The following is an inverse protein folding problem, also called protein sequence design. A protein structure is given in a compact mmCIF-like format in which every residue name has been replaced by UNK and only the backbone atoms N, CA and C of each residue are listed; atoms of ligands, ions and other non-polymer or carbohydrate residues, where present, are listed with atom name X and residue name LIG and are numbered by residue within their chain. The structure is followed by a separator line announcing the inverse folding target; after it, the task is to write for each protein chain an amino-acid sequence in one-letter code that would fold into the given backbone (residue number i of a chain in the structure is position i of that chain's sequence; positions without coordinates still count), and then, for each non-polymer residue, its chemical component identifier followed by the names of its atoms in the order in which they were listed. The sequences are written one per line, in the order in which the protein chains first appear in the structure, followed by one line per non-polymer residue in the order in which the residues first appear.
data_IF_429778146603
#
_entry.id   IF_429778146603
#
_cell.length_a   1.000
_cell.length_b   1.000
_cell.length_c   1.000
_cell.angle_alpha   90.00
_cell.angle_beta   90.00
_cell.angle_gamma   90.00
#
_symmetry.space_group_name_H-M   'P 1'
#
loop_
_entity.id
_entity.type
_entity.pdbx_description
1 polymer ?
#
# COMPACT_ATOMS: atom_id res chain seq x y z
N UNK A 1 -14.74 -4.49 28.04
CA UNK A 1 -15.26 -4.31 29.55
C UNK A 1 -16.94 -4.08 29.08
N UNK A 2 -17.51 -5.18 29.94
CA UNK A 2 -19.31 -5.59 30.07
C UNK A 2 -19.49 -4.59 30.56
N UNK A 3 -20.33 -3.60 30.71
CA UNK A 3 -21.33 -3.16 31.36
C UNK A 3 -22.34 -3.77 31.70
N UNK A 4 -22.86 -4.71 32.81
CA UNK A 4 -24.11 -5.08 33.05
C UNK A 4 -25.20 -3.77 33.46
N UNK A 5 -26.15 -3.71 32.29
CA UNK A 5 -27.07 -2.67 32.88
C UNK A 5 -27.99 -3.36 33.80
N UNK A 6 -28.01 -3.04 34.95
CA UNK A 6 -29.18 -3.21 36.33
C UNK A 6 -30.41 -2.80 36.27
N UNK A 7 -31.35 -3.46 35.47
CA UNK A 7 -32.50 -3.17 35.36
C UNK A 7 -32.95 -2.97 36.60
N UNK A 8 -33.17 -2.08 37.27
CA UNK A 8 -34.25 -1.84 38.65
C UNK A 8 -35.66 -1.47 38.48
N UNK A 9 -35.48 -2.73 38.19
CA UNK A 9 -37.17 -2.75 38.84
C UNK A 9 -37.63 -2.67 40.00
N UNK A 10 -38.88 -1.08 40.11
CA UNK A 10 -38.89 -0.34 41.26
C UNK A 10 -40.43 -1.26 41.26
N UNK A 11 -40.58 -2.58 41.58
CA UNK A 11 -42.15 -2.24 41.57
C UNK A 11 -42.51 -1.73 43.36
N UNK A 12 -43.88 -0.83 43.18
CA UNK A 12 -44.09 -0.12 44.05
C UNK A 12 -44.87 -1.29 45.01
N UNK A 13 -44.27 -1.53 46.33
CA UNK A 13 -44.46 -2.77 47.24
C UNK A 13 -46.19 -1.89 47.72
N UNK A 14 -47.22 -2.56 47.23
CA UNK A 14 -48.54 -2.03 47.99
C UNK A 14 -48.72 -2.62 49.35
N UNK A 15 -48.40 -1.68 50.27
CA UNK A 15 -48.70 -1.74 51.69
C UNK A 15 -49.81 -2.27 51.87
N UNK A 16 -50.26 -3.23 52.27
CA UNK A 16 -51.59 -3.38 53.25
C UNK A 16 -51.70 -3.27 54.43
N UNK A 17 -52.66 -1.92 54.50
CA UNK A 17 -53.01 -1.30 55.59
C UNK A 17 -54.29 -1.54 55.46
N UNK A 18 -55.01 -2.34 56.48
CA UNK A 18 -56.15 -2.32 56.42
C UNK A 18 -56.25 -1.92 58.09
N UNK A 19 -57.44 -0.92 57.79
CA UNK A 19 -58.17 -0.10 59.24
C UNK A 19 -59.71 -0.16 58.65
N UNK A 20 -60.36 -0.89 59.60
CA UNK A 20 -61.30 -0.86 59.36
C UNK A 20 -62.55 0.33 59.58
N UNK A 21 -63.35 1.08 59.11
CA UNK A 21 -64.95 1.93 59.05
C UNK A 21 -65.80 1.36 59.11
N UNK A 22 -66.13 1.39 60.30
CA UNK A 22 -67.76 1.06 60.39
C UNK A 22 -68.77 2.28 59.47
N UNK A 23 -70.20 1.66 59.55
CA UNK A 23 -71.37 2.50 58.98
C UNK A 23 -71.11 4.07 59.20
N UNK A 24 -71.52 4.47 58.23
CA UNK A 24 -72.09 5.80 58.50
C UNK A 24 -72.68 6.97 57.77
N UNK A 25 -73.69 7.14 56.83
CA UNK A 25 -73.70 8.05 55.77
C UNK A 25 -73.77 8.01 54.50
N UNK A 26 -75.02 7.51 53.59
CA UNK A 26 -73.94 7.66 52.02
C UNK A 26 -73.52 9.17 51.85
N UNK A 27 -72.47 9.22 51.63
CA UNK A 27 -71.39 10.37 51.49
C UNK A 27 -71.78 11.10 50.40
N UNK A 28 -72.50 11.25 50.17
CA UNK A 28 -73.03 12.15 48.71
C UNK A 28 -72.28 13.33 48.34
N UNK A 29 -71.12 13.03 47.91
CA UNK A 29 -70.62 14.54 47.78
C UNK A 29 -71.65 15.11 46.56
N UNK A 30 -71.36 16.16 46.98
CA UNK A 30 -72.10 17.49 46.16
C UNK A 30 -71.88 17.41 44.57
N UNK A 31 -73.05 17.53 43.64
CA UNK A 31 -72.90 17.15 42.31
C UNK A 31 -71.54 17.93 41.60
N UNK A 32 -71.57 19.40 42.42
CA UNK A 32 -70.62 20.40 42.00
C UNK A 32 -69.24 19.58 42.43
N UNK A 33 -68.66 18.86 43.21
CA UNK A 33 -67.57 18.48 43.79
C UNK A 33 -67.04 17.27 43.12
N UNK A 34 -68.13 16.72 42.55
CA UNK A 34 -67.85 15.25 41.65
C UNK A 34 -67.41 16.07 40.17
N UNK A 35 -68.39 17.31 39.59
CA UNK A 35 -68.07 18.18 38.41
C UNK A 35 -66.75 18.37 38.54
N UNK A 36 -65.96 18.47 39.42
CA UNK A 36 -64.78 19.73 39.75
C UNK A 36 -63.68 17.89 39.64
N UNK A 37 -63.74 17.29 40.05
CA UNK A 37 -62.77 16.04 40.58
C UNK A 37 -63.29 15.10 38.89
N UNK A 38 -63.78 15.59 38.06
CA UNK A 38 -63.81 14.61 37.23
C UNK A 38 -63.54 15.26 35.94
N UNK A 39 -63.10 16.70 36.22
CA UNK A 39 -62.14 18.13 35.37
C UNK A 39 -61.23 17.84 35.78
N UNK A 40 -60.58 17.50 37.00
CA UNK A 40 -59.40 17.75 37.24
C UNK A 40 -58.85 15.83 36.59
N UNK A 41 -59.32 14.94 36.98
CA UNK A 41 -58.85 13.52 36.74
C UNK A 41 -58.36 13.69 34.66
N UNK A 42 -59.47 14.51 34.54
CA UNK A 42 -59.60 14.64 32.54
C UNK A 42 -57.86 15.38 32.33
N UNK A 43 -58.23 16.51 33.45
CA UNK A 43 -57.00 17.26 32.90
C UNK A 43 -55.82 15.90 33.49
N UNK A 44 -55.26 15.52 34.35
CA UNK A 44 -54.15 14.76 34.76
C UNK A 44 -53.97 13.59 33.72
N UNK A 45 -54.70 13.39 33.10
CA UNK A 45 -55.38 12.14 32.24
C UNK A 45 -54.77 12.42 30.62
N UNK A 46 -55.21 13.84 30.35
CA UNK A 46 -54.14 14.44 29.41
C UNK A 46 -52.79 14.80 29.51
N UNK A 47 -52.39 15.33 30.71
CA UNK A 47 -51.43 15.81 31.19
C UNK A 47 -50.45 14.15 30.95
N UNK A 48 -50.96 13.37 31.77
CA UNK A 48 -50.43 11.36 31.42
C UNK A 48 -50.40 11.31 30.15
N UNK A 49 -51.15 11.54 29.23
CA UNK A 49 -50.78 11.15 27.98
C UNK A 49 -49.92 11.95 26.62
N UNK A 50 -49.73 13.56 27.54
CA UNK A 50 -48.76 14.34 26.76
C UNK A 50 -47.83 14.13 27.17
N UNK A 51 -47.39 13.84 28.76
CA UNK A 51 -45.63 13.23 29.08
C UNK A 51 -45.55 12.20 28.77
N UNK A 52 -46.13 10.90 28.22
CA UNK A 52 -46.06 9.91 27.99
C UNK A 52 -45.82 9.54 26.45
N UNK A 53 -46.13 10.35 25.77
CA UNK A 53 -45.70 11.10 24.39
C UNK A 53 -45.00 11.81 24.38
N UNK A 54 -44.19 12.65 25.21
CA UNK A 54 -42.97 12.93 25.07
C UNK A 54 -41.87 12.16 25.41
N UNK A 55 -41.85 11.66 26.07
CA UNK A 55 -41.15 10.64 27.18
C UNK A 55 -40.59 9.56 25.77
N UNK A 56 -41.54 9.06 24.74
CA UNK A 56 -41.56 7.83 23.72
C UNK A 56 -41.20 9.03 22.69
N UNK A 57 -41.27 10.64 21.94
CA UNK A 57 -40.35 10.97 21.63
C UNK A 57 -39.11 11.16 21.88
N UNK A 58 -38.87 11.83 22.89
CA UNK A 58 -37.26 11.78 23.93
C UNK A 58 -36.50 10.24 23.38
N UNK A 59 -36.95 9.24 23.69
CA UNK A 59 -36.56 7.74 24.07
C UNK A 59 -36.42 7.54 22.40
N UNK A 60 -37.19 8.03 21.68
CA UNK A 60 -36.60 7.44 20.19
C UNK A 60 -35.81 8.31 19.64
N UNK A 61 -35.73 9.05 19.77
CA UNK A 61 -34.66 10.55 19.60
C UNK A 61 -33.63 9.99 19.93
N UNK A 62 -33.09 9.51 21.19
CA UNK A 62 -31.78 9.25 21.47
C UNK A 62 -31.63 7.77 21.38
N UNK A 63 -32.48 7.00 20.79
CA UNK A 63 -32.13 5.51 20.02
C UNK A 63 -31.56 5.40 18.81
N UNK A 64 -31.77 6.63 17.93
CA UNK A 64 -31.56 7.04 16.83
C UNK A 64 -30.25 8.06 16.83
N UNK A 65 -30.48 8.63 17.46
CA UNK A 65 -28.34 9.59 18.14
C UNK A 65 -27.61 8.26 18.02
N UNK A 66 -28.40 7.23 19.16
CA UNK A 66 -26.79 5.95 19.30
C UNK A 66 -27.17 4.77 18.40
N UNK A 67 -27.61 4.86 17.70
CA UNK A 67 -27.78 4.15 16.35
C UNK A 67 -26.76 4.49 15.43
N UNK A 68 -26.99 5.98 14.95
CA UNK A 68 -26.10 6.74 13.68
C UNK A 68 -24.60 6.74 14.59
N UNK A 69 -24.72 7.37 16.10
CA UNK A 69 -22.78 7.02 16.61
C UNK A 69 -22.86 5.51 16.20
N UNK A 70 -23.28 4.51 16.62
CA UNK A 70 -22.79 3.45 16.10
C UNK A 70 -22.64 2.84 14.89
N UNK A 71 -23.53 3.23 13.82
CA UNK A 71 -23.03 3.16 12.70
C UNK A 71 -22.07 3.83 12.13
N UNK A 72 -21.69 5.00 12.36
CA UNK A 72 -20.57 6.04 12.17
C UNK A 72 -19.25 5.39 12.77
N UNK A 73 -18.93 4.72 13.78
CA UNK A 73 -18.38 4.21 14.94
C UNK A 73 -18.15 2.75 14.08
N UNK A 74 -18.80 1.98 13.91
CA UNK A 74 -18.93 0.67 12.78
C UNK A 74 -18.65 1.08 11.30
N UNK A 75 -18.48 2.09 10.54
CA UNK A 75 -18.34 2.67 9.03
C UNK A 75 -16.55 3.10 9.44
N UNK A 76 -16.57 3.68 10.25
CA UNK A 76 -15.16 4.28 10.26
C UNK A 76 -14.33 3.35 11.28
N UNK A 77 -14.70 2.29 11.89
CA UNK A 77 -13.32 0.91 11.69
C UNK A 77 -13.58 0.40 10.55
N UNK A 78 -14.22 -0.39 9.68
CA UNK A 78 -14.81 -0.64 8.32
C UNK A 78 -13.87 0.36 7.08
N UNK A 79 -13.40 1.76 7.33
CA UNK A 79 -12.23 2.50 6.43
C UNK A 79 -11.04 2.39 7.05
N UNK A 80 -10.76 2.11 8.42
CA UNK A 80 -9.53 2.33 8.98
C UNK A 80 -9.04 0.83 8.49
N UNK A 81 -9.65 -0.21 8.78
CA UNK A 81 -9.23 -1.73 8.39
C UNK A 81 -8.96 -1.92 6.50
N UNK A 82 -9.61 -0.98 6.16
CA UNK A 82 -9.40 -0.88 4.38
C UNK A 82 -8.21 0.23 4.37
N UNK A 83 -7.95 0.84 4.89
CA UNK A 83 -6.66 1.72 4.42
C UNK A 83 -5.40 0.75 5.35
N UNK A 84 -5.59 0.46 6.06
CA UNK A 84 -4.16 -0.70 7.06
C UNK A 84 -4.05 -1.78 5.94
N UNK A 85 -5.27 -2.57 5.10
CA UNK A 85 -5.10 -3.33 3.97
C UNK A 85 -4.47 -2.93 3.39
N UNK A 86 -4.84 -1.33 2.38
CA UNK A 86 -4.09 -0.42 1.12
C UNK A 86 -2.58 -0.79 1.57
N UNK A 87 -2.43 0.13 2.83
CA UNK A 87 -0.91 0.24 3.19
C UNK A 87 -0.02 -0.93 3.36
N UNK A 88 -0.84 -2.45 3.81
CA UNK A 88 0.05 -3.15 4.38
C UNK A 88 0.42 -3.75 2.56
N UNK A 89 -0.32 -3.78 1.51
CA UNK A 89 -0.31 -4.33 -0.17
C UNK A 89 0.46 -3.35 -0.60
N UNK A 90 0.49 -1.90 -0.23
CA UNK A 90 1.54 -1.25 -0.79
C UNK A 90 3.20 -0.93 -0.37
N UNK A 91 3.07 -1.09 1.07
CA UNK A 91 4.32 -1.57 1.73
C UNK A 91 5.00 -2.73 1.05
N UNK A 92 4.43 -3.93 0.92
CA UNK A 92 4.78 -5.29 0.11
C UNK A 92 5.39 -5.13 -1.30
N UNK A 93 4.27 -4.18 -1.84
CA UNK A 93 4.77 -3.65 -3.26
C UNK A 93 6.02 -2.93 -3.30
N UNK A 94 6.18 -2.21 -2.53
CA UNK A 94 7.31 -1.19 -2.59
C UNK A 94 9.19 -2.47 -2.10
N UNK A 95 8.77 -3.32 -1.29
CA UNK A 95 9.62 -4.06 -1.02
C UNK A 95 9.96 -4.97 -1.94
N UNK A 96 9.21 -5.88 -2.85
CA UNK A 96 9.15 -6.05 -3.85
C UNK A 96 10.10 -5.59 -5.19
N UNK A 97 9.08 -4.18 -5.07
CA UNK A 97 9.89 -2.93 -6.34
C UNK A 97 11.82 -3.00 -6.07
N UNK A 98 11.85 -2.67 -4.55
CA UNK A 98 13.34 -2.12 -3.89
C UNK A 98 13.91 -3.50 -3.97
N UNK A 99 13.82 -4.85 -3.85
CA UNK A 99 14.31 -5.80 -4.02
C UNK A 99 14.81 -6.31 -5.32
N UNK A 100 14.04 -5.90 -6.14
CA UNK A 100 14.40 -6.23 -7.92
C UNK A 100 15.36 -4.91 -8.47
N UNK A 101 14.91 -3.94 -7.57
CA UNK A 101 16.05 -2.58 -8.07
C UNK A 101 17.39 -3.06 -7.81
N UNK A 102 17.43 -3.63 -6.28
CA UNK A 102 19.07 -3.95 -5.84
C UNK A 102 18.99 -5.24 -6.47
N UNK A 103 18.56 -6.27 -7.05
CA UNK A 103 18.67 -7.42 -7.76
C UNK A 103 19.38 -7.19 -9.13
N UNK A 104 18.83 -6.10 -9.99
CA UNK A 104 19.40 -5.56 -10.80
C UNK A 104 20.35 -4.90 -10.86
N UNK A 105 20.58 -4.20 -10.18
CA UNK A 105 21.89 -3.42 -9.59
C UNK A 105 23.27 -4.51 -9.75
N UNK A 106 23.05 -5.74 -8.64
CA UNK A 106 23.52 -6.17 -8.47
C UNK A 106 24.19 -7.28 -9.48
N UNK A 107 23.27 -7.63 -10.50
CA UNK A 107 23.26 -8.46 -11.79
C UNK A 107 23.56 -7.46 -12.58
N UNK A 108 23.41 -6.26 -12.80
CA UNK A 108 24.44 -5.63 -13.95
C UNK A 108 26.16 -5.25 -13.82
N UNK A 109 26.28 -5.73 -12.46
CA UNK A 109 27.24 -5.29 -11.49
C UNK A 109 28.47 -6.50 -12.17
N UNK A 110 27.34 -7.43 -12.21
CA UNK A 110 27.91 -9.16 -12.58
C UNK A 110 28.32 -9.10 -13.67
N UNK A 111 27.62 -8.64 -14.29
CA UNK A 111 27.55 -8.80 -15.96
C UNK A 111 28.65 -8.22 -16.41
N UNK A 112 28.73 -7.02 -15.63
CA UNK A 112 29.93 -5.94 -16.37
C UNK A 112 31.32 -6.19 -16.16
N UNK A 113 31.46 -7.43 -14.54
CA UNK A 113 32.57 -7.72 -14.61
C UNK A 113 33.06 -9.25 -15.22
N UNK A 114 31.75 -9.56 -15.55
CA UNK A 114 32.27 -11.27 -15.85
C UNK A 114 33.13 -10.35 -17.63
N UNK A 115 32.76 -9.75 -18.43
CA UNK A 115 33.16 -9.25 -19.68
C UNK A 115 32.96 -10.37 -20.73
N UNK A 116 31.70 -11.06 -20.74
CA UNK A 116 31.25 -10.95 -21.52
C UNK A 116 30.16 -11.50 -21.79
N UNK A 117 28.95 -12.15 -23.02
CA UNK A 117 27.58 -12.10 -22.77
C UNK A 117 26.97 -13.63 -22.13
N UNK A 118 26.24 -13.73 -21.48
CA UNK A 118 25.23 -14.89 -20.65
C UNK A 118 23.65 -14.73 -20.78
N UNK A 119 23.71 -15.28 -21.80
CA UNK A 119 21.71 -15.54 -21.83
C UNK A 119 20.79 -15.55 -20.55
N UNK A 120 19.87 -14.78 -20.73
CA UNK A 120 19.10 -14.58 -19.30
C UNK A 120 18.32 -15.63 -18.96
N UNK A 121 18.19 -16.92 -19.30
CA UNK A 121 18.28 -18.01 -19.11
C UNK A 121 18.98 -18.73 -18.06
N UNK A 122 20.09 -18.26 -17.96
CA UNK A 122 21.02 -18.64 -16.86
C UNK A 122 21.31 -17.47 -15.62
N UNK A 123 20.79 -16.40 -15.46
CA UNK A 123 20.40 -15.24 -14.81
C UNK A 123 20.13 -16.10 -13.55
N UNK A 124 20.06 -16.85 -13.01
CA UNK A 124 18.80 -17.56 -12.15
C UNK A 124 20.27 -18.37 -11.10
N UNK A 125 21.34 -18.29 -12.07
CA UNK A 125 22.30 -19.32 -11.48
C UNK A 125 23.48 -18.25 -10.85
N UNK A 126 23.28 -16.49 -10.44
CA UNK A 126 23.80 -15.68 -10.02
C UNK A 126 23.60 -16.00 -8.46
N UNK A 127 24.41 -16.06 -7.51
CA UNK A 127 24.01 -16.37 -5.80
C UNK A 127 23.98 -14.50 -5.97
N UNK A 128 23.36 -14.20 -6.12
CA UNK A 128 23.31 -12.38 -6.04
C UNK A 128 23.18 -12.13 -4.35
N UNK A 129 22.91 -13.16 -3.28
CA UNK A 129 23.01 -13.01 -1.75
C UNK A 129 24.34 -12.77 -1.75
N UNK A 130 25.31 -13.29 -2.32
CA UNK A 130 26.60 -13.01 -2.50
C UNK A 130 27.33 -11.73 -2.52
N UNK A 131 26.60 -10.60 -3.05
CA UNK A 131 27.30 -9.38 -3.25
C UNK A 131 26.68 -8.39 -2.39
N UNK A 132 27.51 -7.99 -1.82
CA UNK A 132 27.28 -7.11 -0.80
C UNK A 132 27.31 -5.76 -1.35
N UNK A 133 26.21 -4.69 -0.70
CA UNK A 133 25.77 -3.09 -0.94
C UNK A 133 26.65 -2.70 0.43
N UNK A 134 26.98 -1.55 0.07
CA UNK A 134 27.58 -0.64 0.91
C UNK A 134 26.38 -0.15 1.51
N UNK A 135 25.55 0.01 2.62
CA UNK A 135 24.37 0.60 2.96
C UNK A 135 24.39 2.03 3.19
N UNK A 136 25.46 2.81 3.00
CA UNK A 136 25.56 4.35 2.68
C UNK A 136 25.67 4.53 1.44
N UNK A 137 26.63 4.08 0.09
CA UNK A 137 26.80 4.89 -0.56
C UNK A 137 25.77 3.92 -2.19
N UNK A 138 24.80 2.62 -1.38
CA UNK A 138 23.95 1.53 -2.30
C UNK A 138 24.94 1.74 -3.49
N UNK A 139 26.41 1.43 -3.45
CA UNK A 139 27.04 1.37 -4.64
C UNK A 139 27.46 -0.45 -4.23
N UNK A 140 27.58 -1.19 -5.30
CA UNK A 140 27.80 -2.64 -5.03
C UNK A 140 29.38 -2.87 -4.68
N UNK A 141 29.61 -3.63 -3.71
CA UNK A 141 31.12 -4.15 -3.20
C UNK A 141 32.16 -4.85 -4.90
N UNK A 142 32.83 -4.06 -5.68
CA UNK A 142 33.75 -4.81 -6.25
C UNK A 142 34.62 -6.26 -5.91
N UNK A 143 34.79 -6.25 -5.05
CA UNK A 143 35.64 -7.90 -4.50
C UNK A 143 34.56 -8.45 -4.48
N UNK A 144 32.85 -8.70 -3.59
CA UNK A 144 32.35 -9.02 -3.47
C UNK A 144 31.68 -9.82 -4.98
N UNK A 145 31.49 -8.93 -5.94
CA UNK A 145 31.68 -8.88 -7.52
C UNK A 145 32.51 -10.24 -8.19
N UNK A 146 33.60 -9.76 -7.96
CA UNK A 146 34.59 -10.70 -8.37
C UNK A 146 34.58 -12.17 -7.69
N UNK A 147 34.40 -12.32 -6.53
CA UNK A 147 34.33 -13.75 -5.89
C UNK A 147 32.93 -14.52 -6.79
N UNK A 148 31.58 -13.61 -6.74
CA UNK A 148 30.84 -14.50 -7.62
C UNK A 148 31.24 -14.64 -9.08
N UNK A 149 31.57 -13.52 -9.83
CA UNK A 149 32.13 -13.88 -11.12
C UNK A 149 33.23 -15.24 -11.21
N UNK A 150 34.07 -15.17 -10.57
CA UNK A 150 35.11 -16.37 -10.45
C UNK A 150 34.68 -17.77 -10.10
N UNK A 151 33.72 -17.50 -9.28
CA UNK A 151 33.14 -18.98 -8.78
C UNK A 151 32.03 -19.39 -9.94
N UNK A 152 31.00 -18.41 -10.71
CA UNK A 152 30.13 -18.76 -11.88
C UNK A 152 31.45 -19.19 -12.97
N UNK A 153 32.28 -18.18 -13.20
CA UNK A 153 33.22 -19.27 -14.25
C UNK A 153 33.99 -20.27 -14.24
N UNK A 154 34.69 -20.72 -12.96
CA UNK A 154 34.26 -22.24 -12.44
C UNK A 154 33.41 -23.01 -12.89
N UNK A 155 32.04 -22.86 -12.63
CA UNK A 155 31.09 -23.72 -12.27
C UNK A 155 30.48 -23.68 -13.37
N UNK A 156 30.38 -22.78 -14.36
CA UNK A 156 29.65 -22.90 -15.72
C UNK A 156 30.73 -22.12 -16.77
N UNK A 157 31.70 -22.77 -17.34
CA UNK A 157 32.44 -22.31 -18.12
C UNK A 157 31.78 -22.01 -19.69
N UNK A 158 31.00 -23.26 -20.15
CA UNK A 158 30.42 -23.58 -21.47
C UNK A 158 29.54 -22.38 -21.72
N UNK A 159 28.94 -21.66 -20.56
CA UNK A 159 27.35 -20.89 -20.74
C UNK A 159 28.06 -19.22 -21.21
N UNK A 160 29.47 -18.80 -20.67
CA UNK A 160 29.83 -17.76 -21.32
C UNK A 160 30.41 -17.70 -22.52
N UNK A 161 29.49 -17.08 -23.51
CA UNK A 161 29.90 -16.43 -24.80
C UNK A 161 30.80 -15.16 -24.81
N UNK A 162 32.31 -15.66 -24.25
CA UNK A 162 33.36 -14.49 -24.46
C UNK A 162 32.60 -14.01 -25.96
N UNK A 163 32.72 -12.63 -26.38
CA UNK A 163 32.56 -11.99 -27.48
C UNK A 163 33.76 -12.09 -28.08
N UNK A 164 33.74 -13.25 -29.19
CA UNK A 164 34.74 -13.80 -30.06
C UNK A 164 35.43 -12.90 -30.90
N UNK A 165 36.42 -12.25 -29.91
CA UNK A 165 37.25 -10.81 -30.10
C UNK A 165 37.39 -11.50 -31.72
N UNK A 166 37.04 -10.92 -32.94
CA UNK A 166 37.02 -10.82 -34.28
C UNK A 166 38.74 -11.20 -34.85
N UNK A 167 39.50 -11.55 -33.77
CA UNK A 167 40.73 -12.49 -34.77
C UNK A 167 40.11 -13.32 -36.23
N UNK A 168 39.49 -12.38 -37.08
CA UNK A 168 39.68 -13.42 -38.40
C UNK A 168 40.68 -14.38 -38.24
N UNK A 169 40.68 -15.59 -38.53
CA UNK A 169 41.94 -16.43 -38.77
C UNK A 169 42.88 -16.02 -39.91
N UNK A 170 42.34 -14.86 -40.88
CA UNK A 170 43.24 -14.23 -41.55
C UNK A 170 43.63 -12.88 -41.00
N UNK A 171 44.70 -12.37 -40.84
CA UNK A 171 45.08 -11.07 -40.32
C UNK A 171 45.17 -9.93 -41.61
N UNK A 172 43.75 -10.14 -42.08
CA UNK A 172 43.81 -8.86 -43.54
C UNK A 172 43.61 -7.57 -42.38
N UNK A 173 44.96 -7.06 -42.51
CA UNK A 173 44.67 -5.41 -42.10
C UNK A 173 43.16 -4.28 -42.81
N UNK A 174 42.45 -4.19 -41.71
CA UNK A 174 41.21 -3.80 -41.80
C UNK A 174 41.41 -2.41 -42.72
N UNK A 175 40.99 -2.24 -43.68
CA UNK A 175 41.48 -1.26 -44.31
C UNK A 175 41.05 0.01 -44.02
N UNK A 176 42.78 0.81 -43.78
CA UNK A 176 42.74 1.96 -43.29
C UNK A 176 42.18 2.89 -44.49
N UNK A 177 41.44 3.78 -44.02
CA UNK A 177 40.77 5.16 -44.85
C UNK A 177 41.85 5.34 -45.86
N UNK A 178 41.38 4.82 -46.89
CA UNK A 178 42.55 5.22 -48.12
C UNK A 178 42.21 6.53 -48.96
N UNK A 179 41.95 7.26 -48.04
CA UNK A 179 41.98 8.95 -48.14
C UNK A 179 43.18 9.72 -47.37
N UNK A 180 44.58 9.56 -48.52
CA UNK A 180 45.53 10.13 -48.61
C UNK A 180 45.34 11.79 -48.01
N UNK A 181 46.14 12.03 -47.31
CA UNK A 181 46.09 13.24 -46.87
C UNK A 181 46.53 14.38 -47.71
N UNK A 182 46.52 15.86 -47.99
CA UNK A 182 46.95 16.60 -48.98
C UNK A 182 48.70 16.57 -49.08
N UNK A 183 49.30 16.81 -47.97
CA UNK A 183 50.73 16.58 -47.81
C UNK A 183 51.57 14.92 -48.07
N UNK A 184 50.27 13.94 -47.77
CA UNK A 184 51.10 12.72 -48.61
C UNK A 184 51.00 12.85 -50.21
N UNK A 185 49.88 13.53 -50.31
CA UNK A 185 49.33 13.43 -52.33
C UNK A 185 50.66 14.02 -52.88
N UNK A 186 51.16 15.37 -52.01
CA UNK A 186 52.71 16.01 -52.89
C UNK A 186 53.53 15.44 -53.07
N UNK A 187 53.82 14.42 -52.11
CA UNK A 187 54.83 13.23 -52.32
C UNK A 187 54.72 12.19 -53.34
N UNK A 188 53.57 11.84 -54.10
CA UNK A 188 54.09 10.92 -54.93
C UNK A 188 53.96 11.32 -56.21
N UNK A 189 54.93 10.31 -57.07
CA UNK A 189 55.04 10.27 -58.55
C UNK A 189 54.04 11.27 -58.97
N UNK A 190 54.28 12.43 -60.36
CA UNK A 190 52.96 12.81 -61.20
C UNK A 190 52.04 11.74 -61.58
N UNK A 191 52.50 10.89 -62.32
CA UNK A 191 51.37 9.77 -62.34
C UNK A 191 50.48 9.37 -61.34
N UNK A 192 51.07 8.83 -60.37
CA UNK A 192 49.95 8.72 -59.15
C UNK A 192 49.21 9.79 -58.66
N UNK A 193 49.28 10.88 -58.37
CA UNK A 193 49.06 12.13 -57.98
C UNK A 193 47.71 12.77 -58.84
N UNK A 194 47.99 12.45 -60.38
CA UNK A 194 46.68 12.33 -60.80
C UNK A 194 45.64 11.49 -61.06
N UNK A 195 45.71 9.99 -60.66
CA UNK A 195 44.83 8.96 -60.21
C UNK A 195 44.11 9.50 -59.05
N UNK A 196 45.11 9.70 -58.09
CA UNK A 196 44.26 10.20 -56.42
C UNK A 196 43.56 11.24 -56.41
N UNK A 197 44.21 12.43 -57.67
CA UNK A 197 43.49 13.77 -57.23
C UNK A 197 41.66 13.67 -56.43
N UNK A 198 41.16 12.96 -56.96
CA UNK A 198 39.51 12.65 -56.69
C UNK A 198 39.24 12.43 -55.16
N UNK A 199 40.08 11.47 -54.69
CA UNK A 199 40.53 10.71 -53.45
C UNK A 199 40.78 12.35 -52.31
N UNK A 200 41.54 13.47 -52.43
CA UNK A 200 42.06 14.61 -51.97
C UNK A 200 40.81 15.53 -51.75
N UNK A 201 40.07 15.87 -52.94
CA UNK A 201 39.31 16.96 -53.31
C UNK A 201 38.02 16.41 -52.52
N UNK A 202 37.19 15.45 -52.58
CA UNK A 202 36.37 14.97 -51.78
C UNK A 202 36.09 14.74 -50.24
N UNK A 203 37.30 15.56 -49.63
CA UNK A 203 37.34 14.98 -48.49
C UNK A 203 36.62 16.61 -47.88
#
# INVERSE_FOLDING_TARGET
MSYQEKVVSDDPKMSAGGDDIENGKADSVSYDTHRKLLGEKKKLQAEFERLNSKLKETENAEKERTEKELREKEDYKKLLELKDKELAEKSKTLQEIEEQRVNSLKLSSILKSLGGEVDNKYWIHFDLDKVVLDPATKQVDALSVTKVVDEFKKTYPEIIKTPDKKTMPNNFPAGGSTSITYDEWLKLPTKDMKNRLKDVINQ
#
